data_IF_081967193826
#
_entry.id   IF_081967193826
#
_cell.length_a   1.000
_cell.length_b   1.000
_cell.length_c   1.000
_cell.angle_alpha   90.00
_cell.angle_beta   90.00
_cell.angle_gamma   90.00
#
_symmetry.space_group_name_H-M   'P 1'
#
loop_
_entity.id
_entity.type
_entity.pdbx_description
1 polymer ?
#
# COMPACT_ATOMS: atom_id res chain seq x y z
N UNK A 1 5.88 7.45 8.11
CA UNK A 1 6.00 8.53 7.60
C UNK A 1 5.88 7.68 5.90
N UNK A 2 6.41 6.37 5.84
CA UNK A 2 6.28 6.07 4.69
C UNK A 2 4.93 5.59 4.06
N UNK A 3 4.06 5.60 4.86
CA UNK A 3 2.67 5.68 4.57
C UNK A 3 1.98 6.85 4.31
N UNK A 4 2.76 7.96 3.71
CA UNK A 4 2.62 9.28 3.20
C UNK A 4 3.15 8.95 2.32
N UNK A 5 4.27 8.86 2.26
CA UNK A 5 5.45 9.38 0.90
C UNK A 5 5.27 8.02 -0.13
N UNK A 6 5.53 7.05 0.44
CA UNK A 6 5.04 5.85 -0.75
C UNK A 6 4.14 6.19 -1.78
N UNK A 7 2.44 6.08 -1.15
CA UNK A 7 1.77 6.73 -1.88
C UNK A 7 1.75 7.40 -2.44
N UNK A 8 1.97 9.06 -2.16
CA UNK A 8 2.47 10.25 -3.19
C UNK A 8 3.07 10.01 -3.89
N UNK A 9 4.27 8.95 -3.88
CA UNK A 9 5.51 8.51 -4.64
C UNK A 9 4.72 7.76 -6.05
N UNK A 10 3.62 7.09 -5.23
CA UNK A 10 3.30 6.04 -6.82
C UNK A 10 2.39 6.67 -7.55
N UNK A 11 1.50 7.43 -6.70
CA UNK A 11 0.62 8.33 -7.67
C UNK A 11 1.49 9.52 -8.73
N UNK A 12 2.66 10.06 -8.22
CA UNK A 12 3.79 10.86 -9.24
C UNK A 12 4.43 10.07 -9.91
N UNK A 13 4.91 8.81 -9.31
CA UNK A 13 4.89 8.11 -10.78
C UNK A 13 4.22 7.69 -11.62
N UNK A 14 2.96 7.41 -11.56
CA UNK A 14 2.21 6.91 -12.41
C UNK A 14 1.33 8.44 -13.30
N UNK A 15 1.56 9.22 -12.84
CA UNK A 15 1.01 10.56 -13.22
C UNK A 15 2.26 10.95 -14.54
N UNK A 16 3.80 10.39 -14.08
CA UNK A 16 4.52 10.78 -14.97
C UNK A 16 4.77 10.08 -15.76
N UNK A 17 4.32 8.69 -15.63
CA UNK A 17 4.43 7.71 -16.78
C UNK A 17 3.32 8.01 -17.83
N UNK A 18 2.03 8.25 -17.63
CA UNK A 18 1.04 8.81 -18.84
C UNK A 18 1.47 9.91 -19.42
N UNK A 19 2.06 11.15 -18.08
CA UNK A 19 3.16 12.24 -19.32
C UNK A 19 3.83 11.29 -20.72
N UNK A 20 4.62 10.66 -20.41
CA UNK A 20 5.65 9.93 -21.28
C UNK A 20 4.88 9.20 -22.43
N UNK A 21 3.17 8.92 -22.78
CA UNK A 21 2.53 8.13 -23.53
C UNK A 21 2.52 6.97 -22.74
N UNK A 22 3.31 6.35 -21.93
CA UNK A 22 2.92 4.85 -21.61
C UNK A 22 0.87 4.84 -20.86
N UNK A 23 0.27 3.71 -21.60
CA UNK A 23 -0.57 3.51 -20.96
C UNK A 23 -0.94 3.45 -19.75
N UNK A 24 -1.44 4.26 -18.73
CA UNK A 24 -1.77 3.61 -17.23
C UNK A 24 -3.62 3.35 -17.58
N UNK A 25 -4.02 2.12 -16.82
CA UNK A 25 -5.39 1.99 -16.97
C UNK A 25 -5.69 2.50 -15.95
N UNK A 26 -7.26 2.65 -15.81
CA UNK A 26 -8.45 3.21 -14.80
C UNK A 26 -8.19 2.41 -13.62
N UNK A 27 -8.31 1.45 -13.80
CA UNK A 27 -8.23 0.28 -12.74
C UNK A 27 -6.65 0.68 -11.87
N UNK A 28 -5.11 0.72 -12.40
CA UNK A 28 -4.51 0.97 -11.81
C UNK A 28 -4.55 2.14 -11.05
N UNK A 29 -5.00 3.17 -11.99
CA UNK A 29 -4.93 4.73 -11.26
C UNK A 29 -6.28 4.37 -9.80
N UNK A 30 -7.24 3.98 -10.01
CA UNK A 30 -8.19 3.85 -8.98
C UNK A 30 -7.29 2.79 -7.63
N UNK A 31 -6.32 1.80 -8.06
CA UNK A 31 -5.80 1.15 -6.84
C UNK A 31 -4.85 1.63 -5.72
N UNK A 32 -4.17 2.86 -6.64
CA UNK A 32 -3.14 3.80 -6.39
C UNK A 32 -3.78 4.53 -5.26
N UNK A 33 -5.15 5.30 -6.05
CA UNK A 33 -6.13 6.80 -5.23
C UNK A 33 -6.49 5.63 -3.63
N UNK A 34 -7.01 4.65 -4.06
CA UNK A 34 -7.48 2.95 -2.97
C UNK A 34 -5.97 3.02 -1.70
N UNK A 35 -4.93 2.84 -2.54
CA UNK A 35 -3.82 2.86 -1.66
C UNK A 35 -3.14 4.00 -0.49
N UNK A 36 -3.38 4.64 -1.31
CA UNK A 36 -3.45 6.30 -0.64
C UNK A 36 -4.21 6.40 0.78
N UNK A 37 -5.97 6.29 0.29
CA UNK A 37 -6.77 6.03 0.98
C UNK A 37 -6.81 5.41 2.57
N UNK A 38 -6.21 3.89 2.47
CA UNK A 38 -6.31 2.96 3.23
C UNK A 38 -4.89 3.30 3.88
N UNK A 39 -3.89 3.76 3.20
CA UNK A 39 -2.81 4.42 4.37
C UNK A 39 -2.86 5.73 5.53
N UNK A 40 -4.02 6.63 4.76
CA UNK A 40 -4.68 7.57 5.58
C UNK A 40 -5.45 7.33 6.52
N UNK A 41 -6.06 6.18 6.68
CA UNK A 41 -7.34 5.60 7.30
C UNK A 41 -6.36 4.47 8.81
N UNK A 42 -5.07 3.76 7.95
CA UNK A 42 -4.37 3.01 8.89
C UNK A 42 -3.61 4.05 9.78
N UNK A 43 -3.00 4.99 9.44
CA UNK A 43 -2.40 6.31 10.50
C UNK A 43 -3.00 6.57 11.15
N UNK A 44 -4.61 7.11 11.05
CA UNK A 44 -5.97 7.85 11.91
C UNK A 44 -5.79 6.65 13.03
N UNK A 45 -6.09 5.37 12.59
CA UNK A 45 -6.37 4.34 13.60
C UNK A 45 -5.56 4.11 14.53
N UNK A 46 -4.24 4.23 13.89
CA UNK A 46 -2.59 3.89 14.09
C UNK A 46 -3.02 4.89 15.84
N UNK A 47 -2.93 6.26 15.58
CA UNK A 47 -2.42 7.52 16.13
C UNK A 47 -4.14 7.18 17.39
N UNK A 48 -5.05 6.75 17.01
CA UNK A 48 -6.25 6.70 18.00
C UNK A 48 -5.69 5.94 18.91
N UNK A 49 -5.12 4.62 18.19
CA UNK A 49 -4.85 3.74 19.40
C UNK A 49 -3.73 3.94 20.26
N UNK A 50 -2.43 4.71 19.96
CA UNK A 50 -1.54 5.50 21.20
C UNK A 50 -2.29 6.41 21.78
N UNK A 51 -3.49 6.94 21.42
CA UNK A 51 -4.05 8.41 21.97
C UNK A 51 -4.80 7.11 23.16
N UNK A 52 -5.43 6.51 23.05
CA UNK A 52 -6.31 6.03 23.77
C UNK A 52 -5.67 4.65 24.74
N UNK A 53 -4.29 4.47 23.98
CA UNK A 53 -3.51 3.84 25.10
C UNK A 53 -3.01 4.35 26.37
N UNK A 54 -2.80 5.94 25.96
CA UNK A 54 -2.42 6.92 27.31
C UNK A 54 -3.50 6.96 28.60
N UNK A 55 -4.79 6.50 28.48
CA UNK A 55 -5.92 6.64 29.05
C UNK A 55 -5.94 5.51 30.41
N UNK A 56 -5.82 5.22 31.71
CA UNK A 56 -5.19 3.76 32.35
C UNK A 56 -6.56 3.02 32.87
N UNK A 57 -7.34 3.33 32.32
CA UNK A 57 -8.61 2.48 32.59
C UNK A 57 -9.59 2.15 31.51
N UNK A 58 -9.26 2.87 30.47
CA UNK A 58 -10.28 2.82 29.29
C UNK A 58 -9.62 2.33 27.99
N UNK A 59 -7.93 2.89 28.17
CA UNK A 59 -7.40 2.48 27.09
C UNK A 59 -6.99 0.43 27.17
N UNK A 60 -7.09 0.13 27.41
CA UNK A 60 -7.01 -1.10 27.76
C UNK A 60 -8.16 -2.04 27.19
N UNK A 61 -9.23 -2.07 27.23
CA UNK A 61 -10.31 -2.33 26.60
C UNK A 61 -10.58 -1.49 25.34
N UNK A 62 -10.30 -0.31 24.96
CA UNK A 62 -10.29 -0.09 23.28
C UNK A 62 -9.31 -0.64 22.50
N UNK A 63 -8.03 -0.79 23.15
CA UNK A 63 -7.03 -1.58 22.92
C UNK A 63 -6.84 -2.49 22.10
N UNK A 64 -7.71 -3.40 22.66
CA UNK A 64 -8.16 -4.72 21.77
C UNK A 64 -8.57 -4.71 20.71
N UNK A 65 -10.17 -3.74 20.72
CA UNK A 65 -10.62 -3.58 19.32
C UNK A 65 -9.93 -3.22 18.58
N UNK A 66 -9.39 -1.47 18.40
CA UNK A 66 -8.59 -0.81 17.81
C UNK A 66 -7.53 -1.97 16.81
N UNK A 67 -6.82 -2.88 17.61
CA UNK A 67 -5.80 -3.93 17.25
C UNK A 67 -6.47 -4.71 16.41
N UNK A 68 -7.81 -5.26 16.75
CA UNK A 68 -8.23 -6.28 15.54
C UNK A 68 -8.93 -5.26 14.24
N UNK A 69 -8.84 -3.67 14.56
CA UNK A 69 -9.76 -3.18 13.34
C UNK A 69 -8.65 -2.58 12.31
N UNK A 70 -7.31 -2.42 13.74
CA UNK A 70 -6.05 -2.09 12.48
C UNK A 70 -5.04 -3.41 12.14
N UNK A 71 -5.52 -4.61 12.30
CA UNK A 71 -5.80 -6.34 11.76
C UNK A 71 -6.45 -5.90 10.63
N UNK A 72 -7.15 -5.86 10.65
CA UNK A 72 -8.25 -5.65 9.03
C UNK A 72 -7.63 -4.64 8.13
N UNK A 73 -7.47 -3.79 8.51
CA UNK A 73 -7.17 -2.29 7.97
C UNK A 73 -5.52 -2.67 7.16
N UNK A 74 -4.64 -3.75 7.95
CA UNK A 74 -3.53 -4.44 7.30
C UNK A 74 -3.75 -4.95 6.02
N UNK A 75 -4.46 -6.35 6.23
CA UNK A 75 -5.12 -7.14 5.51
C UNK A 75 -5.52 -6.57 4.25
N UNK A 76 -6.76 -5.32 4.28
CA UNK A 76 -6.81 -5.11 3.11
C UNK A 76 -6.04 -3.75 2.40
N UNK A 77 -4.96 -3.13 3.22
CA UNK A 77 -4.04 -3.22 2.48
C UNK A 77 -2.97 -3.75 1.69
N UNK A 78 -2.36 -4.79 2.18
CA UNK A 78 -1.87 -5.31 1.74
C UNK A 78 -2.41 -5.92 0.32
N UNK A 79 -3.42 -6.30 0.71
CA UNK A 79 -4.28 -6.55 -0.80
C UNK A 79 -4.38 -5.71 -1.86
N UNK A 80 -4.84 -4.59 -1.47
CA UNK A 80 -4.23 -3.27 -2.43
C UNK A 80 -2.87 -3.54 -2.68
N UNK A 81 -1.68 -3.15 -2.17
CA UNK A 81 -0.29 -3.30 -2.46
C UNK A 81 -0.26 -4.36 -3.80
N UNK A 82 -0.92 -5.67 -3.15
CA UNK A 82 -0.30 -7.15 -4.34
C UNK A 82 -1.45 -6.67 -6.00
N UNK A 83 -2.67 -5.93 -5.97
CA UNK A 83 -3.75 -5.09 -6.72
C UNK A 83 -2.46 -4.51 -7.42
N UNK A 84 -2.04 -3.20 -6.99
CA UNK A 84 -1.39 -2.42 -7.68
C UNK A 84 0.18 -2.70 -8.67
N UNK A 85 0.77 -4.04 -7.77
CA UNK A 85 1.96 -4.49 -8.23
C UNK A 85 1.38 -5.48 -9.60
N UNK A 86 0.67 -5.66 -9.30
CA UNK A 86 0.20 -6.78 -10.84
C UNK A 86 -0.54 -5.87 -11.81
N UNK A 87 -1.11 -5.05 -11.19
CA UNK A 87 -1.80 -3.65 -12.73
C UNK A 87 -1.03 -3.37 -12.92
N UNK A 88 0.27 -2.50 -12.11
CA UNK A 88 1.22 -2.00 -12.81
C UNK A 88 1.92 -3.11 -13.85
N UNK A 89 2.48 -3.92 -13.81
CA UNK A 89 3.14 -4.98 -14.73
C UNK A 89 2.09 -5.52 -15.85
N UNK A 90 0.81 -5.25 -15.69
CA UNK A 90 -0.38 -5.62 -17.14
C UNK A 90 0.09 -4.06 -17.90
N UNK A 91 -0.26 -2.95 -17.15
CA UNK A 91 -0.32 -2.12 -17.84
C UNK A 91 1.63 -1.61 -18.83
N UNK A 92 2.43 -2.56 -18.04
CA UNK A 92 3.90 -2.28 -18.93
C UNK A 92 4.22 -3.54 -19.67
N UNK A 93 3.00 -4.45 -19.71
CA UNK A 93 3.05 -5.46 -20.89
C UNK A 93 2.19 -4.88 -22.05
N UNK A 94 1.21 -4.28 -21.50
CA UNK A 94 0.35 -3.65 -22.65
C UNK A 94 1.33 -2.80 -23.59
N UNK A 95 1.81 -1.59 -22.47
CA UNK A 95 2.61 -0.60 -23.39
C UNK A 95 3.69 -0.78 -23.64
N UNK A 96 4.48 -1.71 -23.31
CA UNK A 96 5.64 -2.33 -23.96
C UNK A 96 5.15 -3.09 -25.31
N UNK A 97 3.83 -3.23 -25.76
CA UNK A 97 3.93 -3.91 -27.07
C UNK A 97 3.30 -2.80 -28.27
N UNK A 98 3.10 -1.57 -27.54
CA UNK A 98 3.09 -0.26 -28.26
C UNK A 98 4.63 0.76 -28.65
N UNK A 99 5.05 0.50 -27.20
CA UNK A 99 5.83 1.31 -27.06
C UNK A 99 8.06 0.65 -27.65
N UNK A 100 7.62 -0.22 -28.66
CA UNK A 100 8.70 -1.08 -28.60
C UNK A 100 10.08 -0.08 -29.64
N UNK A 101 9.62 1.14 -29.98
CA UNK A 101 10.81 2.15 -30.40
C UNK A 101 11.58 2.46 -29.29
N UNK A 102 11.11 2.58 -27.59
CA UNK A 102 11.62 3.95 -27.00
C UNK A 102 11.88 2.75 -25.39
N UNK A 103 13.19 2.95 -24.76
CA UNK A 103 13.49 2.60 -23.99
C UNK A 103 12.19 1.55 -22.96
N UNK A 104 12.63 0.25 -23.33
CA UNK A 104 12.17 -0.48 -22.21
C UNK A 104 12.55 -0.20 -20.54
N UNK A 105 11.35 0.00 -19.82
CA UNK A 105 11.81 -0.37 -18.58
C UNK A 105 11.67 -1.86 -18.40
N UNK A 106 12.95 -2.45 -17.73
CA UNK A 106 13.20 -3.44 -17.72
C UNK A 106 12.48 -4.19 -16.28
N UNK A 107 12.32 -5.65 -16.70
CA UNK A 107 11.19 -6.62 -15.75
C UNK A 107 12.28 -6.76 -14.06
N UNK A 108 13.27 -6.19 -13.98
CA UNK A 108 13.28 -6.63 -12.47
C UNK A 108 13.16 -5.12 -11.59
N UNK A 109 12.70 -3.92 -12.43
CA UNK A 109 12.12 -2.90 -11.81
C UNK A 109 10.82 -3.42 -10.88
N UNK A 110 9.73 -3.61 -11.56
CA UNK A 110 8.46 -4.45 -11.49
C UNK A 110 8.77 -5.69 -10.24
N UNK A 111 9.68 -6.49 -10.62
CA UNK A 111 9.91 -7.05 -9.43
C UNK A 111 10.58 -6.81 -8.17
N UNK A 112 11.64 -5.56 -8.16
CA UNK A 112 11.68 -4.67 -7.05
C UNK A 112 10.74 -3.88 -6.74
N UNK A 113 9.86 -3.74 -7.51
CA UNK A 113 8.47 -2.81 -6.62
C UNK A 113 7.82 -3.88 -6.03
N UNK A 114 7.02 -4.94 -6.31
CA UNK A 114 6.92 -6.34 -5.87
C UNK A 114 7.66 -6.67 -4.67
N UNK A 115 9.05 -6.56 -4.76
CA UNK A 115 9.43 -6.64 -3.43
C UNK A 115 9.53 -5.25 -1.76
N UNK A 116 9.41 -4.67 -2.65
CA UNK A 116 8.66 -3.38 -1.77
C UNK A 116 7.60 -3.79 -1.33
N UNK A 117 6.75 -3.98 -1.89
CA UNK A 117 5.10 -4.52 -1.52
C UNK A 117 4.96 -5.20 -0.43
N UNK A 118 5.70 -6.43 -0.82
CA UNK A 118 5.89 -7.58 -0.11
C UNK A 118 6.72 -7.02 1.42
N UNK A 119 7.44 -6.41 1.29
CA UNK A 119 8.33 -6.07 2.53
C UNK A 119 7.43 -5.05 3.21
N UNK A 120 6.84 -3.98 2.99
CA UNK A 120 5.65 -3.26 3.70
C UNK A 120 4.58 -4.26 4.06
N UNK A 121 3.68 -5.26 3.27
CA UNK A 121 2.92 -6.27 3.70
C UNK A 121 3.81 -6.68 4.70
N UNK A 122 4.33 -7.49 5.43
CA UNK A 122 5.73 -7.98 5.93
C UNK A 122 5.42 -6.76 7.10
N UNK A 123 5.86 -5.62 6.86
CA UNK A 123 6.02 -5.13 8.09
C UNK A 123 4.90 -4.13 8.57
N UNK A 124 3.86 -4.69 7.94
CA UNK A 124 2.26 -3.95 8.76
C UNK A 124 1.75 -4.96 9.23
N UNK A 125 2.03 -6.59 9.08
CA UNK A 125 1.30 -7.52 9.08
C UNK A 125 1.29 -8.29 10.66
N UNK A 126 3.23 -8.43 10.23
CA UNK A 126 3.94 -9.36 11.62
C UNK A 126 3.76 -8.94 12.95
N UNK A 127 3.81 -7.63 13.01
CA UNK A 127 3.37 -6.88 14.44
C UNK A 127 2.25 -7.32 15.15
N UNK A 128 1.00 -6.84 14.22
CA UNK A 128 -0.31 -6.92 14.74
C UNK A 128 -0.22 -8.87 14.71
N UNK A 129 -0.12 -9.28 13.87
CA UNK A 129 -0.24 -10.92 14.04
C UNK A 129 0.49 -11.32 15.63
N UNK A 130 1.73 -10.36 15.64
CA UNK A 130 2.38 -11.43 17.16
C UNK A 130 1.90 -10.71 18.20
N UNK A 131 0.81 -9.33 18.39
CA UNK A 131 -0.02 -9.28 19.30
C UNK A 131 -0.81 -9.83 19.51
N UNK A 132 -1.58 -10.05 18.05
CA UNK A 132 -2.93 -11.01 18.15
C UNK A 132 -2.92 -12.36 18.69
N UNK A 133 -1.50 -13.34 18.23
CA UNK A 133 -1.35 -14.53 19.13
C UNK A 133 -1.33 -14.71 20.27
N UNK A 134 -1.63 -13.33 21.53
CA UNK A 134 -1.03 -13.10 22.29
C UNK A 134 -2.33 -12.63 23.39
N UNK A 135 -3.04 -12.52 22.61
CA UNK A 135 -4.23 -11.61 23.19
C UNK A 135 -5.14 -13.43 23.38
#
# INVERSE_FOLDING_TARGET
MIDIIYPIFIIHYISKQKKTGFQVSKFTTFTAYSFLIISLIRIAFGSLGLFLFSIPIFGFLYFAVIGEILFHISIIYGIILLFLSFTLFLDSQKSNQELLIMEKTPFIFYLLMLSVHALLIYSTLVPILSIHDKM
#
